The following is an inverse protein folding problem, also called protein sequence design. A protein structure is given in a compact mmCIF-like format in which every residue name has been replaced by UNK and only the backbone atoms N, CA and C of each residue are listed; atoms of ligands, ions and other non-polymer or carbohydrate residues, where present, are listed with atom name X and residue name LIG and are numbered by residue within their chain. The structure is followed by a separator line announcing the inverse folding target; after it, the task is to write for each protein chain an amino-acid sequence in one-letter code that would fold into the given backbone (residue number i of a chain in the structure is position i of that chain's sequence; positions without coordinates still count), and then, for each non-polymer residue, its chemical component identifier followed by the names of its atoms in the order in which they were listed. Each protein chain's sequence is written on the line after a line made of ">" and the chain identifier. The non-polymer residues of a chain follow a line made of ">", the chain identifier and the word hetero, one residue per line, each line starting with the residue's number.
data_IF_732751626755
#
_entry.id   IF_732751626755
#
_cell.length_a   1.000
_cell.length_b   1.000
_cell.length_c   1.000
_cell.angle_alpha   90.00
_cell.angle_beta   90.00
_cell.angle_gamma   90.00
#
_symmetry.space_group_name_H-M   'P 1'
#
loop_
_entity.id
_entity.type
_entity.pdbx_description
1 polymer ?
#
# COMPACT_ATOMS: atom_id res chain seq x y z
N UNK A 1 -16.59 10.01 -6.73
CA UNK A 1 -15.72 10.92 -5.52
C UNK A 1 -15.97 11.85 -4.66
N UNK A 2 -16.90 11.22 -3.79
CA UNK A 2 -17.72 12.39 -2.77
C UNK A 2 -16.12 13.20 -2.00
N UNK A 3 -16.26 14.30 -1.67
CA UNK A 3 -15.32 15.35 -1.13
C UNK A 3 -15.58 14.99 0.47
N UNK A 4 -15.08 14.12 0.89
CA UNK A 4 -15.56 13.48 2.17
C UNK A 4 -15.35 12.11 2.41
N UNK A 5 -14.56 11.45 1.37
CA UNK A 5 -14.30 9.82 1.60
C UNK A 5 -13.02 9.62 2.56
N UNK A 6 -13.01 9.01 3.23
CA UNK A 6 -12.08 8.66 4.34
C UNK A 6 -11.02 7.52 3.79
N UNK A 7 -9.76 7.36 4.38
CA UNK A 7 -8.99 6.50 3.64
C UNK A 7 -7.66 6.47 4.60
N UNK A 8 -7.06 5.19 4.71
CA UNK A 8 -6.00 5.05 5.65
C UNK A 8 -5.16 3.97 4.73
N UNK A 9 -3.42 4.85 5.07
CA UNK A 9 -2.61 4.38 4.29
C UNK A 9 -1.23 4.19 5.32
N UNK A 10 -0.94 2.39 5.33
CA UNK A 10 -0.40 2.08 6.37
C UNK A 10 1.34 2.70 5.70
N UNK A 11 2.10 2.43 6.96
CA UNK A 11 3.99 2.91 6.40
C UNK A 11 4.00 3.75 5.72
N UNK A 12 3.22 5.23 6.14
CA UNK A 12 3.21 6.10 4.70
C UNK A 12 4.12 7.50 5.77
N UNK A 13 4.60 6.87 6.50
CA UNK A 13 5.80 8.34 6.81
C UNK A 13 6.64 9.00 6.05
N UNK A 14 6.95 8.47 5.35
CA UNK A 14 8.27 8.59 4.14
C UNK A 14 7.60 7.73 2.38
N UNK A 15 8.57 8.34 1.58
CA UNK A 15 8.46 7.62 0.30
C UNK A 15 7.28 7.56 -0.37
N UNK A 16 6.95 6.94 -1.08
CA UNK A 16 5.62 6.38 -1.57
C UNK A 16 4.28 6.31 -0.54
N UNK A 17 4.14 5.81 0.18
CA UNK A 17 3.43 6.12 1.06
C UNK A 17 2.42 7.30 1.57
N UNK A 18 3.67 8.09 2.03
CA UNK A 18 3.77 9.34 2.25
C UNK A 18 3.27 10.55 0.93
N UNK A 19 3.94 9.81 -0.66
CA UNK A 19 3.11 10.66 -1.78
C UNK A 19 1.89 10.05 -2.05
N UNK A 20 1.31 9.07 -1.28
CA UNK A 20 -0.20 8.56 -1.51
C UNK A 20 -0.88 9.50 -0.64
N UNK A 21 -0.50 9.58 0.15
CA UNK A 21 -1.61 10.34 1.60
C UNK A 21 -1.50 11.61 1.34
N UNK A 22 -0.11 12.45 0.23
CA UNK A 22 -0.41 14.23 -0.25
C UNK A 22 -1.60 13.80 -1.19
N UNK A 23 -1.65 12.62 -2.03
CA UNK A 23 -2.43 13.20 -3.31
C UNK A 23 -4.30 12.55 -2.75
N UNK A 24 -4.66 11.53 -2.11
CA UNK A 24 -5.40 11.57 -1.78
C UNK A 24 -5.93 12.57 -1.36
N UNK A 25 -4.98 13.97 -0.24
CA UNK A 25 -5.77 14.51 0.85
C UNK A 25 -5.97 15.77 -0.02
N UNK A 26 -5.25 15.74 -1.21
CA UNK A 26 -5.30 16.94 -2.38
C UNK A 26 -6.67 16.22 -3.37
N UNK A 27 -7.28 15.23 -3.13
CA UNK A 27 -8.60 15.18 -3.89
C UNK A 27 -10.07 15.50 -2.94
N UNK A 28 -9.31 15.99 -1.19
CA UNK A 28 -10.36 15.97 -0.55
C UNK A 28 -10.77 15.12 0.22
N UNK A 29 -9.75 13.64 -0.06
CA UNK A 29 -10.15 13.31 1.43
C UNK A 29 -9.33 13.40 2.79
N UNK A 30 -10.36 12.69 3.61
CA UNK A 30 -9.73 12.88 5.14
C UNK A 30 -8.69 11.47 4.98
N UNK A 31 -7.16 11.29 5.22
CA UNK A 31 -6.51 10.94 4.98
C UNK A 31 -6.04 10.12 6.47
N UNK A 32 -5.78 8.94 6.80
CA UNK A 32 -4.91 8.81 7.94
C UNK A 32 -4.02 8.33 7.52
N UNK A 33 -2.66 9.00 8.21
CA UNK A 33 -1.21 8.39 7.98
C UNK A 33 -1.01 7.59 9.01
N UNK A 34 -0.74 6.09 8.61
CA UNK A 34 -0.17 4.51 9.62
C UNK A 34 1.37 4.86 9.44
N UNK A 35 1.33 5.06 10.39
CA UNK A 35 3.10 4.85 10.94
C UNK A 35 3.50 4.56 12.60
N UNK A 36 4.41 3.15 12.38
CA UNK A 36 4.72 2.75 13.79
C UNK A 36 5.49 3.53 14.49
N UNK A 37 6.40 4.38 13.89
CA UNK A 37 6.75 5.55 14.31
C UNK A 37 6.03 6.88 14.77
N UNK A 38 5.52 7.00 16.24
CA UNK A 38 4.53 8.59 16.16
C UNK A 38 5.53 9.53 15.77
N UNK A 39 6.28 9.90 16.17
CA UNK A 39 7.78 11.07 16.12
C UNK A 39 7.62 11.97 14.36
N UNK A 40 8.31 10.36 13.95
CA UNK A 40 8.27 10.52 11.90
C UNK A 40 6.51 10.81 11.61
N UNK A 41 5.81 10.42 12.08
CA UNK A 41 4.27 10.18 11.70
C UNK A 41 4.18 11.68 12.09
N UNK A 42 3.97 12.02 13.25
CA UNK A 42 3.59 13.69 13.14
C UNK A 42 4.25 14.83 12.27
N UNK A 43 5.39 14.36 12.46
CA UNK A 43 6.72 15.06 11.36
C UNK A 43 5.94 15.15 10.04
N UNK A 44 5.67 13.98 9.72
CA UNK A 44 5.09 13.65 8.07
C UNK A 44 3.97 14.81 8.28
N UNK A 45 2.98 14.44 8.83
CA UNK A 45 1.68 15.04 9.00
C UNK A 45 1.86 17.08 9.02
N UNK A 46 2.75 17.25 9.87
CA UNK A 46 3.23 18.78 10.25
C UNK A 46 4.01 19.09 8.73
N UNK A 47 4.77 18.35 8.11
CA UNK A 47 5.10 18.52 7.09
C UNK A 47 4.60 18.99 5.34
N UNK A 48 3.46 17.50 5.12
CA UNK A 48 2.44 17.84 4.43
C UNK A 48 1.31 18.69 4.69
N UNK A 49 1.00 19.13 5.46
CA UNK A 49 -0.18 19.78 5.92
C UNK A 49 0.68 21.91 5.69
N UNK A 50 1.79 21.58 5.97
CA UNK A 50 2.50 23.32 5.42
C UNK A 50 2.43 23.06 4.04
N UNK A 51 3.19 22.33 3.65
CA UNK A 51 3.15 22.34 2.08
C UNK A 51 2.01 22.66 1.15
N UNK A 52 0.85 22.21 2.16
CA UNK A 52 -0.56 22.59 0.40
C UNK A 52 -1.14 23.92 1.78
N UNK A 53 -0.80 24.54 2.81
CA UNK A 53 -1.58 25.66 3.37
C UNK A 53 -1.55 26.92 2.32
N UNK A 54 -1.33 26.50 0.93
CA UNK A 54 -1.57 27.32 -0.06
C UNK A 54 -2.48 27.69 -1.09
N UNK A 55 -3.56 26.57 -0.54
CA UNK A 55 -4.24 26.12 -1.55
C UNK A 55 -5.76 27.03 -1.00
N UNK A 56 -6.36 27.75 -2.29
CA UNK A 56 -7.85 28.52 -1.82
C UNK A 56 -8.86 27.45 -1.02
N UNK A 57 -8.30 25.83 -1.19
CA UNK A 57 -9.59 25.39 -0.94
C UNK A 57 -9.69 24.74 0.40
N UNK A 58 -8.87 25.18 1.39
CA UNK A 58 -8.83 24.97 2.76
C UNK A 58 -7.53 24.11 2.42
N UNK A 59 -7.41 23.83 3.78
CA UNK A 59 -6.02 22.75 4.40
C UNK A 59 -6.38 21.34 3.76
N UNK A 60 -5.56 20.30 3.65
CA UNK A 60 -5.46 18.58 3.61
C UNK A 60 -6.07 18.37 4.80
N UNK A 61 -6.90 17.52 5.39
CA UNK A 61 -7.27 16.43 5.96
C UNK A 61 -6.40 15.64 6.72
N UNK A 62 -5.19 15.86 6.82
CA UNK A 62 -4.16 14.89 7.10
C UNK A 62 -3.94 14.62 8.83
N UNK A 63 -4.49 12.95 9.08
CA UNK A 63 -4.40 12.66 10.09
C UNK A 63 -3.53 11.25 10.86
N UNK A 64 -2.31 11.62 11.90
CA UNK A 64 -1.73 10.45 12.05
C UNK A 64 -2.75 9.84 13.21
N UNK A 65 -2.29 8.39 12.43
CA UNK A 65 -2.45 7.49 13.79
C UNK A 65 -1.37 6.20 13.99
N UNK A 66 -0.83 6.29 15.09
CA UNK A 66 0.15 4.97 15.52
C UNK A 66 -0.32 3.86 14.92
N UNK A 67 0.21 3.17 13.52
CA UNK A 67 -0.24 1.71 13.10
C UNK A 67 1.43 0.91 13.11
N UNK A 68 1.43 -0.11 13.51
CA UNK A 68 2.54 -0.82 13.69
C UNK A 68 1.42 -2.22 12.94
N UNK A 69 1.97 -2.74 11.63
CA UNK A 69 1.10 -3.86 10.88
C UNK A 69 1.56 -4.99 11.78
N UNK A 70 2.45 -5.48 12.13
CA UNK A 70 2.99 -6.29 12.98
C UNK A 70 2.30 -6.39 14.57
N UNK A 71 1.60 -5.53 14.91
CA UNK A 71 1.50 -5.30 16.12
C UNK A 71 -0.05 -5.44 16.49
N UNK A 72 -1.08 -6.40 16.45
CA UNK A 72 -2.31 -6.31 16.27
C UNK A 72 -2.80 -5.31 17.37
N UNK A 73 -2.30 -5.04 18.62
CA UNK A 73 -3.21 -4.33 19.35
C UNK A 73 -2.86 -2.68 18.96
N UNK A 74 -1.88 -2.24 18.38
CA UNK A 74 -1.69 -1.52 17.40
C UNK A 74 -2.28 -1.07 16.45
N UNK A 75 -2.86 -2.05 15.48
CA UNK A 75 -3.77 -2.07 14.28
C UNK A 75 -5.27 -1.65 15.22
N UNK A 76 -6.07 -2.32 16.37
CA UNK A 76 -7.24 -2.19 16.62
C UNK A 76 -7.01 -0.87 17.04
N UNK A 77 -6.05 0.03 17.70
CA UNK A 77 -6.14 1.25 18.77
C UNK A 77 -6.44 2.12 17.33
N UNK A 78 -5.60 1.84 16.22
CA UNK A 78 -5.78 2.80 15.28
C UNK A 78 -7.45 2.45 14.20
N UNK A 79 -7.62 1.79 14.42
CA UNK A 79 -9.07 1.57 13.77
C UNK A 79 -9.96 1.87 14.53
N UNK A 80 -10.03 1.66 16.00
CA UNK A 80 -10.70 2.82 17.04
C UNK A 80 -10.92 3.77 17.00
N UNK A 81 -9.46 4.36 16.59
CA UNK A 81 -9.31 5.74 16.63
C UNK A 81 -10.30 6.81 14.91
N UNK A 82 -10.19 5.31 14.33
CA UNK A 82 -10.24 5.89 12.92
C UNK A 82 -12.16 5.86 13.08
N UNK A 83 -12.68 4.85 13.40
CA UNK A 83 -14.01 4.29 13.97
C UNK A 83 -14.88 6.09 14.41
N UNK A 84 -14.14 5.99 15.75
CA UNK A 84 -14.71 7.38 16.55
C UNK A 84 -14.72 8.65 15.86
N UNK A 85 -13.64 9.17 14.57
CA UNK A 85 -13.50 10.50 14.52
C UNK A 85 -14.46 10.72 13.15
N UNK A 86 -13.92 9.18 12.14
CA UNK A 86 -14.72 9.59 10.93
C UNK A 86 -15.87 8.59 10.72
N UNK A 87 -16.16 7.01 11.62
CA UNK A 87 -16.85 6.40 11.13
C UNK A 87 -17.15 5.21 10.38
N UNK A 88 -16.03 5.77 9.52
CA UNK A 88 -16.58 4.59 8.15
C UNK A 88 -14.69 4.51 7.29
N UNK A 89 -14.70 3.46 6.91
CA UNK A 89 -13.14 3.90 5.69
C UNK A 89 -13.51 3.55 4.39
N UNK A 90 -13.30 4.34 3.53
CA UNK A 90 -13.79 4.20 2.05
C UNK A 90 -12.40 3.65 1.07
N UNK A 91 -11.43 3.68 1.97
CA UNK A 91 -9.88 3.17 1.09
C UNK A 91 -8.73 2.69 1.96
N UNK A 92 -8.51 1.91 1.94
CA UNK A 92 -7.77 1.40 2.69
C UNK A 92 -6.46 0.36 1.91
N UNK A 93 -4.88 1.23 2.41
CA UNK A 93 -3.80 1.02 1.24
C UNK A 93 -2.70 0.64 2.30
N UNK A 94 -2.80 -0.89 1.86
CA UNK A 94 -1.77 -1.54 1.89
C UNK A 94 -0.67 -1.28 1.82
N UNK A 95 0.12 -0.15 2.30
CA UNK A 95 2.18 0.19 1.82
C UNK A 95 2.85 -0.05 2.53
N UNK A 96 2.39 -0.45 3.85
CA UNK A 96 3.80 -1.15 4.83
C UNK A 96 4.37 -2.12 4.13
N UNK A 97 5.84 -2.03 4.01
CA UNK A 97 6.35 -3.37 3.67
C UNK A 97 8.04 -3.41 3.94
N UNK A 98 8.70 -4.11 3.85
CA UNK A 98 10.06 -4.17 3.63
C UNK A 98 10.50 -5.60 2.74
N UNK A 99 12.14 -5.40 2.67
CA UNK A 99 12.95 -6.15 1.48
C UNK A 99 14.43 -6.08 2.20
N UNK A 100 14.88 -6.82 3.02
CA UNK A 100 16.03 -7.49 3.81
C UNK A 100 17.52 -7.94 3.35
N UNK A 101 16.82 -8.83 2.36
CA UNK A 101 17.73 -9.81 1.32
C UNK A 101 18.62 -9.09 0.67
N UNK A 102 18.80 -7.73 0.62
CA UNK A 102 19.84 -6.98 -0.43
C UNK A 102 20.92 -7.57 -0.38
N UNK A 103 21.77 -8.18 -1.74
CA UNK A 103 22.86 -8.47 -2.07
C UNK A 103 23.16 -10.21 -1.45
N UNK A 104 21.84 -10.93 -1.17
CA UNK A 104 22.01 -12.18 -0.86
C UNK A 104 21.39 -13.08 -2.33
N UNK A 105 21.99 -13.90 -2.62
CA UNK A 105 21.59 -15.32 -3.45
C UNK A 105 20.51 -15.69 -2.72
N UNK A 106 19.62 -16.60 -3.64
CA UNK A 106 18.40 -17.13 -3.30
C UNK A 106 18.77 -18.16 -2.16
N UNK A 107 20.01 -19.09 -2.44
CA UNK A 107 20.58 -20.18 -2.14
C UNK A 107 20.67 -19.96 -0.33
N UNK A 108 21.27 -18.73 0.06
CA UNK A 108 21.64 -17.75 1.48
C UNK A 108 20.52 -16.90 2.34
N UNK A 109 19.54 -17.12 1.67
CA UNK A 109 17.97 -16.70 2.17
C UNK A 109 17.84 -17.72 3.36
N UNK A 110 17.64 -17.37 4.44
CA UNK A 110 16.79 -18.54 5.06
C UNK A 110 15.31 -18.10 6.07
N UNK A 111 14.96 -19.47 6.70
CA UNK A 111 13.75 -19.21 6.86
C UNK A 111 13.24 -17.77 8.10
N UNK A 112 14.35 -17.72 8.17
CA UNK A 112 14.42 -16.16 9.21
C UNK A 112 14.31 -14.72 8.48
N UNK A 113 14.81 -14.62 7.09
CA UNK A 113 14.56 -13.74 6.45
C UNK A 113 13.03 -13.77 5.96
N UNK A 114 12.67 -14.59 5.11
CA UNK A 114 11.10 -14.87 5.24
C UNK A 114 10.42 -14.81 5.86
N UNK A 115 10.69 -15.27 7.29
CA UNK A 115 9.51 -14.58 8.50
C UNK A 115 9.56 -13.62 9.10
N UNK A 116 10.78 -12.51 8.87
CA UNK A 116 10.79 -11.27 8.63
C UNK A 116 9.86 -10.33 7.87
N UNK A 117 10.30 -10.78 6.67
CA UNK A 117 9.43 -10.46 5.69
C UNK A 117 7.95 -10.79 5.43
N UNK A 118 7.78 -11.87 5.32
CA UNK A 118 6.55 -12.20 5.41
C UNK A 118 5.50 -11.86 6.65
N UNK A 119 5.63 -11.40 8.04
CA UNK A 119 5.32 -10.53 8.94
C UNK A 119 4.83 -9.21 8.97
N UNK A 120 5.43 -8.70 7.62
CA UNK A 120 4.81 -7.05 7.49
C UNK A 120 4.05 -7.28 6.58
N UNK A 121 4.56 -7.91 5.13
CA UNK A 121 4.18 -7.99 4.04
C UNK A 121 3.29 -9.04 3.81
N UNK A 122 2.70 -9.82 4.21
CA UNK A 122 1.56 -10.42 4.49
C UNK A 122 0.94 -11.11 5.55
N UNK A 123 1.03 -11.06 6.62
CA UNK A 123 0.47 -11.03 7.99
C UNK A 123 -0.05 -10.15 8.19
N UNK A 124 1.07 -8.86 8.20
CA UNK A 124 0.16 -7.46 8.34
C UNK A 124 -0.53 -6.67 7.81
N UNK A 125 -0.60 -7.59 6.54
CA UNK A 125 -1.84 -6.72 5.58
C UNK A 125 -3.12 -7.65 5.74
N UNK A 126 -3.17 -8.78 6.09
CA UNK A 126 -4.33 -9.85 6.28
C UNK A 126 -4.89 -9.15 7.83
N UNK A 127 -3.52 -9.34 9.02
CA UNK A 127 -3.81 -7.82 10.17
C UNK A 127 -4.90 -6.98 10.27
N UNK A 128 -4.12 -5.62 9.00
CA UNK A 128 -4.88 -4.50 9.21
C UNK A 128 -6.37 -4.44 8.18
N UNK A 129 -6.11 -5.64 7.41
CA UNK A 129 -7.31 -5.40 6.67
C UNK A 129 -8.48 -6.30 7.13
N UNK A 130 -8.35 -7.07 8.21
CA UNK A 130 -9.05 -7.69 8.80
C UNK A 130 -10.24 -6.74 9.94
N UNK A 131 -9.36 -5.60 10.48
CA UNK A 131 -9.66 -4.96 11.37
C UNK A 131 -10.37 -3.93 10.67
N UNK A 132 -10.25 -3.85 9.18
CA UNK A 132 -10.74 -2.36 8.84
C UNK A 132 -12.29 -2.67 8.09
N UNK A 133 -12.70 -4.09 8.03
CA UNK A 133 -13.63 -4.98 7.07
C UNK A 133 -14.92 -4.06 7.74
N UNK A 134 -15.01 -3.53 8.78
CA UNK A 134 -15.96 -3.13 9.60
C UNK A 134 -16.51 -2.39 8.87
N UNK A 135 -15.31 -0.97 9.26
CA UNK A 135 -15.66 0.14 8.68
C UNK A 135 -15.70 0.97 7.48
N UNK A 136 -14.86 -0.36 6.25
CA UNK A 136 -15.14 -0.57 5.29
C UNK A 136 -16.23 -0.71 4.61
N UNK A 137 -17.00 -1.66 5.40
CA UNK A 137 -18.68 -2.27 5.40
C UNK A 137 -19.73 -1.15 5.38
N UNK A 138 -19.11 -0.17 5.93
CA UNK A 138 -19.89 1.27 5.63
C UNK A 138 -20.00 2.15 5.07
N UNK A 139 -18.79 1.90 4.34
CA UNK A 139 -18.39 2.91 2.86
C UNK A 139 -19.69 2.47 1.58
N UNK A 140 -20.13 3.63 0.77
CA UNK A 140 -20.76 3.46 0.08
C UNK A 140 -19.97 2.78 -1.37
N UNK A 141 -18.87 2.79 -0.87
CA UNK A 141 -17.89 2.53 -2.35
C UNK A 141 -16.13 2.41 -2.19
N UNK A 142 -16.26 0.99 -1.12
CA UNK A 142 -15.39 0.63 -0.59
C UNK A 142 -14.02 0.22 -1.21
N UNK A 143 -12.53 0.39 -1.15
CA UNK A 143 -11.50 0.00 -1.96
C UNK A 143 -10.20 -0.41 -0.89
N UNK A 144 -10.04 -1.25 -1.50
CA UNK A 144 -8.18 -1.97 -0.69
C UNK A 144 -7.79 -1.89 -1.80
N UNK A 145 -6.16 -1.35 -1.67
CA UNK A 145 -5.16 -1.21 -2.38
C UNK A 145 -4.27 -1.83 -1.86
N UNK A 146 -3.22 -3.02 -2.26
CA UNK A 146 -2.31 -3.92 -1.78
C UNK A 146 -0.98 -3.12 -2.20
N UNK A 147 0.06 -3.03 -1.93
CA UNK A 147 1.13 -2.35 -2.60
C UNK A 147 2.16 -3.74 -3.29
N UNK A 148 1.98 -3.75 -4.42
CA UNK A 148 2.37 -5.70 -4.65
C UNK A 148 3.96 -5.48 -5.53
N UNK A 149 4.64 -5.89 -6.40
CA UNK A 149 5.51 -5.49 -7.26
C UNK A 149 5.52 -6.73 -8.15
N UNK A 150 5.85 -5.86 -9.54
CA UNK A 150 6.21 -7.34 -10.79
C UNK A 150 7.04 -8.45 -10.11
N UNK A 151 7.63 -8.29 -9.20
CA UNK A 151 8.19 -9.39 -8.76
C UNK A 151 7.58 -10.64 -8.08
N UNK A 152 6.25 -9.73 -7.46
CA UNK A 152 5.11 -10.96 -7.41
C UNK A 152 4.49 -11.24 -8.16
N UNK A 153 4.90 -11.52 -9.81
CA UNK A 153 4.54 -12.08 -10.47
C UNK A 153 4.89 -13.45 -10.73
N UNK A 154 4.13 -14.41 -10.88
CA UNK A 154 4.79 -15.79 -11.01
C UNK A 154 5.04 -16.11 -12.67
N UNK A 155 3.55 -15.38 -13.63
CA UNK A 155 4.08 -15.30 -14.56
C UNK A 155 5.15 -14.79 -15.82
N UNK A 156 5.92 -13.64 -14.58
CA UNK A 156 7.27 -12.62 -15.16
C UNK A 156 8.20 -13.03 -14.72
N UNK A 157 8.26 -13.91 -13.53
CA UNK A 157 9.29 -14.79 -13.00
C UNK A 157 9.86 -16.14 -13.38
N UNK A 158 9.00 -16.76 -14.22
CA UNK A 158 8.76 -18.14 -14.95
C UNK A 158 9.30 -17.94 -16.38
N UNK A 159 9.22 -16.36 -16.56
CA UNK A 159 9.61 -15.79 -18.20
C UNK A 159 11.35 -15.99 -18.20
N UNK A 160 12.03 -16.93 -18.78
CA UNK A 160 13.86 -16.33 -18.75
C UNK A 160 14.13 -14.75 -19.16
N UNK A 161 13.08 -14.37 -20.02
CA UNK A 161 13.39 -13.30 -21.24
C UNK A 161 12.81 -12.16 -20.35
N UNK A 162 12.02 -12.27 -19.30
CA UNK A 162 11.84 -10.99 -18.27
C UNK A 162 13.06 -10.58 -17.22
N UNK A 163 13.15 -9.18 -17.51
CA UNK A 163 14.11 -8.62 -17.06
C UNK A 163 13.85 -8.92 -15.15
N UNK A 164 12.82 -9.36 -14.60
CA UNK A 164 12.17 -9.70 -13.60
C UNK A 164 13.02 -10.61 -12.78
N UNK A 165 13.07 -11.88 -13.91
CA UNK A 165 14.11 -13.24 -13.51
C UNK A 165 14.40 -13.09 -13.53
N UNK A 166 15.81 -11.84 -13.23
CA UNK A 166 17.11 -11.70 -12.88
C UNK A 166 17.47 -11.26 -12.00
N UNK A 167 16.04 -10.75 -11.49
CA UNK A 167 16.02 -9.94 -10.06
C UNK A 167 15.29 -10.43 -8.96
N UNK A 168 14.83 -11.87 -9.38
CA UNK A 168 14.16 -12.86 -8.32
C UNK A 168 14.37 -12.29 -6.88
N UNK A 169 13.73 -12.36 -5.89
CA UNK A 169 14.71 -12.32 -4.51
C UNK A 169 13.61 -13.42 -3.11
N UNK A 170 14.10 -13.57 -2.97
CA UNK A 170 12.93 -15.56 -2.64
C UNK A 170 11.94 -14.86 -1.15
N UNK A 171 12.67 -14.02 -0.37
CA UNK A 171 11.57 -13.85 0.92
C UNK A 171 10.74 -12.53 0.41
N UNK A 172 11.07 -11.40 -0.48
CA UNK A 172 10.51 -10.70 -1.03
C UNK A 172 9.36 -10.73 -1.92
N UNK A 173 10.14 -11.47 -3.22
CA UNK A 173 9.39 -12.17 -4.06
C UNK A 173 8.56 -12.93 -4.03
N UNK A 174 8.51 -13.95 -2.91
CA UNK A 174 7.08 -14.94 -2.30
C UNK A 174 6.45 -14.19 -1.98
N UNK A 175 6.93 -13.32 -1.19
CA UNK A 175 5.86 -12.02 -0.31
C UNK A 175 4.94 -11.84 -0.73
N UNK A 176 5.62 -11.20 -2.26
CA UNK A 176 4.44 -10.12 -3.17
C UNK A 176 3.78 -11.25 -4.08
N UNK A 177 3.89 -12.78 -4.33
CA UNK A 177 3.21 -13.60 -5.05
C UNK A 177 2.21 -14.04 -3.81
N UNK A 178 2.25 -14.15 -2.42
CA UNK A 178 1.49 -14.36 -1.42
C UNK A 178 0.57 -13.58 -1.86
N UNK A 179 0.91 -12.01 -1.80
CA UNK A 179 0.36 -10.71 -1.32
C UNK A 179 -0.71 -10.77 -2.56
N UNK A 180 -0.49 -10.87 -3.71
CA UNK A 180 -1.12 -11.10 -4.96
C UNK A 180 -2.32 -12.17 -4.90
N UNK A 181 -1.88 -13.74 -4.33
CA UNK A 181 -2.68 -14.74 -4.05
C UNK A 181 -3.86 -14.15 -3.14
N UNK A 182 -3.46 -13.47 -2.25
CA UNK A 182 -4.32 -12.83 -1.24
C UNK A 182 -5.09 -11.46 -1.75
N UNK A 183 -4.57 -10.92 -2.41
CA UNK A 183 -5.81 -9.93 -3.38
C UNK A 183 -7.00 -10.64 -4.26
N UNK A 184 -6.64 -11.73 -5.01
CA UNK A 184 -7.60 -12.57 -5.81
C UNK A 184 -8.97 -13.20 -5.01
N UNK A 185 -8.25 -13.45 -3.94
CA UNK A 185 -8.94 -14.37 -2.57
C UNK A 185 -9.73 -13.70 -1.48
N UNK A 186 -9.75 -12.17 -1.66
CA UNK A 186 -10.21 -11.00 -0.98
C UNK A 186 -11.04 -10.57 -2.16
N UNK A 187 -10.78 -10.21 -3.60
CA UNK A 187 -11.05 -9.38 -4.32
C UNK A 187 -12.65 -10.54 -4.45
N UNK A 188 -12.65 -12.03 -4.40
CA UNK A 188 -13.90 -13.14 -4.59
C UNK A 188 -14.23 -12.71 -3.59
N UNK A 189 -14.02 -13.12 -2.52
CA UNK A 189 -14.88 -12.93 -0.97
C UNK A 189 -15.32 -12.10 -0.37
N UNK A 190 -15.19 -10.93 -0.32
CA UNK A 190 -15.60 -9.25 -0.43
C UNK A 190 -16.46 -8.83 -1.51
N UNK A 191 -16.66 -9.38 -2.66
CA UNK A 191 -17.52 -9.19 -3.84
C UNK A 191 -18.88 -8.81 -3.14
N UNK A 192 -19.61 -9.64 -2.60
CA UNK A 192 -21.08 -9.57 -2.29
C UNK A 192 -20.70 -8.40 -0.90
N UNK A 193 -20.22 -7.67 -0.36
CA UNK A 193 -20.32 -6.58 0.20
C UNK A 193 -19.41 -5.35 -0.64
N UNK A 194 -19.30 -5.29 -2.13
CA UNK A 194 -18.66 -4.46 -2.67
C UNK A 194 -17.45 -3.96 -2.59
N UNK A 195 -16.97 -4.43 -1.51
CA UNK A 195 -15.61 -4.43 -1.75
C UNK A 195 -14.76 -4.46 -3.27
N UNK A 196 -14.00 -3.56 -3.62
CA UNK A 196 -13.09 -3.36 -4.59
C UNK A 196 -11.53 -4.03 -3.84
N UNK A 197 -11.13 -4.83 -4.51
CA UNK A 197 -9.33 -5.13 -3.50
C UNK A 197 -8.82 -5.53 -5.17
N UNK A 198 -7.66 -4.75 -5.01
CA UNK A 198 -6.75 -4.63 -6.29
C UNK A 198 -5.00 -4.80 -5.82
N UNK A 199 -4.14 -5.08 -6.82
CA UNK A 199 -2.91 -4.51 -6.24
C UNK A 199 -2.56 -4.23 -7.43
N UNK A 200 -1.36 -3.29 -6.87
CA UNK A 200 -0.66 -2.17 -7.75
C UNK A 200 0.67 -2.23 -7.30
N UNK A 201 1.30 -2.55 -8.76
CA UNK A 201 2.92 -2.53 -8.47
C UNK A 201 3.44 -0.70 -8.87
N UNK A 202 4.69 -0.21 -8.00
CA UNK A 202 4.58 1.19 -8.16
C UNK A 202 5.64 1.25 -9.06
N UNK A 203 6.57 0.04 -9.87
CA UNK A 203 7.83 0.50 -10.24
C UNK A 203 8.80 0.59 -9.73
N UNK A 204 10.28 0.58 -10.31
CA UNK A 204 11.54 0.34 -9.42
C UNK A 204 11.72 1.97 -8.68
N UNK A 205 11.16 2.51 -7.89
CA UNK A 205 11.14 3.79 -7.13
C UNK A 205 12.27 3.70 -6.21
N UNK A 206 13.57 4.77 -6.15
CA UNK A 206 14.05 4.78 -5.33
C UNK A 206 13.94 5.33 -4.21
N UNK A 207 13.97 4.63 -3.39
CA UNK A 207 13.22 4.31 -1.30
C UNK A 207 13.98 4.44 -0.60
N UNK A 208 14.01 4.39 0.65
CA UNK A 208 15.14 3.90 1.91
C UNK A 208 15.15 2.47 1.70
N UNK A 209 13.56 1.80 1.34
CA UNK A 209 13.53 0.18 1.32
C UNK A 209 14.79 -0.43 0.19
N UNK A 210 15.34 0.29 -0.98
CA UNK A 210 15.98 -0.28 -1.42
C UNK A 210 17.52 0.63 -1.68
N UNK A 211 17.43 1.32 -0.58
CA UNK A 211 19.28 2.46 -0.05
C UNK A 211 19.88 0.94 -0.46
N UNK A 212 19.91 0.07 -0.22
CA UNK A 212 20.89 -0.85 0.41
C UNK A 212 21.06 -2.08 -1.40
N UNK A 213 20.33 -1.37 -2.49
CA UNK A 213 20.36 -2.25 -3.19
C UNK A 213 21.52 -2.21 -4.51
N UNK A 214 22.05 -3.80 -4.88
CA UNK A 214 23.50 -3.60 -5.43
C UNK A 214 23.21 -3.57 -6.96
N UNK A 215 22.41 -2.76 -7.27
CA UNK A 215 22.33 -2.18 -8.56
C UNK A 215 21.92 -1.03 -8.83
N UNK A 216 21.18 -0.22 -9.72
CA UNK A 216 20.58 0.95 -10.36
C UNK A 216 19.21 1.05 -9.69
N UNK A 217 18.43 2.03 -8.91
CA UNK A 217 17.57 2.09 -8.66
C UNK A 217 16.01 2.84 -9.42
N UNK A 218 16.79 2.84 -10.57
CA UNK A 218 16.20 3.91 -11.72
C UNK A 218 15.99 5.43 -11.31
N UNK A 219 14.95 6.11 -12.17
CA UNK A 219 15.21 7.31 -12.41
C UNK A 219 13.35 7.71 -11.60
N UNK A 220 12.37 6.93 -11.40
CA UNK A 220 11.17 6.86 -10.97
C UNK A 220 11.27 7.62 -9.51
N UNK A 221 10.42 8.82 -9.33
CA UNK A 221 9.73 9.37 -8.35
C UNK A 221 8.90 8.51 -7.63
N UNK A 222 8.71 8.94 -6.26
CA UNK A 222 7.80 8.50 -5.62
C UNK A 222 6.19 8.89 -5.70
N UNK A 223 6.39 10.07 -6.62
CA UNK A 223 5.43 10.97 -7.28
C UNK A 223 4.93 9.69 -8.45
N UNK A 224 5.57 8.65 -9.07
CA UNK A 224 5.04 8.10 -10.33
C UNK A 224 4.66 6.87 -9.75
N UNK A 225 5.59 6.43 -8.01
CA UNK A 225 5.02 5.38 -7.71
C UNK A 225 3.85 5.06 -6.76
N UNK A 226 3.19 6.52 -6.96
CA UNK A 226 2.17 6.94 -6.17
C UNK A 226 0.96 7.08 -7.07
N UNK A 227 1.14 7.64 -8.73
CA UNK A 227 -0.01 6.88 -9.14
C UNK A 227 -0.90 6.21 -9.49
N UNK A 228 -0.74 5.24 -9.87
CA UNK A 228 -1.31 3.90 -9.94
C UNK A 228 -2.26 3.68 -8.58
N UNK A 229 -1.41 3.44 -7.26
CA UNK A 229 -2.09 2.88 -6.06
C UNK A 229 -2.97 4.18 -6.00
N UNK A 230 -2.76 5.39 -6.03
CA UNK A 230 -4.07 6.61 -5.56
C UNK A 230 -4.93 6.46 -6.97
N UNK A 231 -5.14 6.10 -8.18
CA UNK A 231 -6.17 5.83 -9.06
C UNK A 231 -7.05 4.71 -8.66
N UNK A 232 -6.16 3.62 -8.16
CA UNK A 232 -7.19 2.29 -7.56
C UNK A 232 -7.87 2.81 -6.44
N UNK A 233 -7.06 3.57 -5.55
CA UNK A 233 -8.14 4.10 -4.07
C UNK A 233 -9.11 4.81 -4.54
N UNK A 234 -9.17 5.19 -5.66
CA UNK A 234 -10.09 6.24 -5.97
C UNK A 234 -10.88 5.88 -6.98
N UNK A 235 -11.15 4.75 -7.33
CA UNK A 235 -12.03 4.02 -8.48
C UNK A 235 -13.20 4.36 -7.83
N UNK A 236 -14.26 4.49 -9.33
CA UNK A 236 -15.58 4.62 -9.32
C UNK A 236 -16.64 3.73 -8.51
N UNK A 237 -17.61 3.40 -8.36
CA UNK A 237 -18.51 2.47 -8.02
C UNK A 237 -17.85 1.12 -9.06
N UNK A 238 -18.31 0.97 -10.34
CA UNK A 238 -18.33 0.29 -11.73
C UNK A 238 -16.58 -0.19 -11.90
N UNK A 239 -15.86 0.14 -11.28
CA UNK A 239 -14.08 0.02 -11.22
C UNK A 239 -13.72 -1.76 -10.89
N UNK A 240 -12.71 -1.68 -11.50
CA UNK A 240 -12.18 -2.83 -11.55
C UNK A 240 -12.34 -3.11 -9.93
N UNK A 241 -12.00 -5.08 -9.63
CA UNK A 241 -11.51 -5.77 -8.94
C UNK A 241 -11.02 -6.70 -8.98
N UNK A 242 -9.83 -7.20 -8.69
CA UNK A 242 -8.93 -8.52 -8.96
C UNK A 242 -8.23 -8.50 -9.72
N UNK A 243 -7.64 -7.13 -9.62
CA UNK A 243 -6.65 -6.56 -10.74
C UNK A 243 -5.29 -6.07 -10.23
N UNK A 244 -4.19 -6.42 -11.10
CA UNK A 244 -3.17 -6.04 -10.62
C UNK A 244 -2.25 -4.98 -11.87
N UNK A 245 -1.90 -4.19 -11.18
CA UNK A 245 -1.87 -2.44 -12.10
C UNK A 245 -0.70 -2.25 -11.53
N UNK A 246 -0.57 -1.41 -12.97
CA UNK A 246 0.93 -0.73 -12.80
C UNK A 246 2.15 -0.61 -13.72
N UNK A 247 3.61 -0.20 -13.60
CA UNK A 247 3.76 0.91 -12.80
C UNK A 247 3.10 2.53 -13.51
N UNK A 248 2.70 2.33 -14.84
CA UNK A 248 2.35 3.84 -15.59
C UNK A 248 1.07 4.00 -15.33
N UNK A 249 0.31 3.54 -15.65
CA UNK A 249 -1.18 3.55 -15.94
C UNK A 249 -2.32 2.34 -15.45
N UNK A 250 -3.35 2.64 -14.67
CA UNK A 250 -4.46 1.81 -14.56
C UNK A 250 -4.54 1.07 -16.00
N UNK A 251 -4.22 0.68 -17.26
CA UNK A 251 -4.29 0.22 -18.36
C UNK A 251 -3.34 -0.54 -18.70
N UNK A 252 -2.15 -0.34 -18.09
CA UNK A 252 -1.47 -1.28 -17.62
C UNK A 252 -1.58 -2.65 -16.77
N UNK A 253 -2.20 -3.84 -17.21
CA UNK A 253 -2.17 -5.13 -16.69
C UNK A 253 -1.20 -5.95 -16.46
N UNK A 254 -0.57 -6.16 -14.90
CA UNK A 254 0.39 -6.75 -14.74
C UNK A 254 -0.08 -8.60 -14.84
N UNK A 255 0.51 -9.23 -15.43
CA UNK A 255 0.10 -10.77 -15.20
C UNK A 255 0.29 -10.98 -13.67
N UNK A 256 -0.65 -11.95 -13.01
CA UNK A 256 -0.35 -12.78 -11.34
C UNK A 256 0.85 -14.04 -11.49
#
# INVERSE_FOLDING_TARGET
>A
MNANDVALVTGANKGIGREIVRRLAQRGLTVYLGARDPERGRTAVAELTRASAKSPQGGPDIRFVRLDVTDPESVEAAVTTIEAEAGRLDALVNNAGIMTEWGLGAADVTAAHLREVYEVNVLGVVTVTSACLPLLRRSPNPRIVNMSSGLGSLTLLSDPASPLSARASLAYGSSKAALNALTLIYAAALRADGIKVNAASPGLVPTDQNAAAPFPRGERTAADGAAVPVLLATLPPDGPTGTFRGPDSLDQVIPW
#
